data_IF_210666455351
#
_entry.id   IF_210666455351
#
_cell.length_a   1.000
_cell.length_b   1.000
_cell.length_c   1.000
_cell.angle_alpha   90.00
_cell.angle_beta   90.00
_cell.angle_gamma   90.00
#
_symmetry.space_group_name_H-M   'P 1'
#
loop_
_entity.id
_entity.type
_entity.pdbx_description
1 polymer ?
#
# COMPACT_ATOMS: atom_id res chain seq x y z
N UNK A 1 -10.56 -13.10 -24.46
CA UNK A 1 -9.50 -11.60 -24.88
C UNK A 1 -8.60 -11.59 -23.67
N UNK A 2 -7.05 -10.83 -23.89
CA UNK A 2 -6.51 -10.63 -22.47
C UNK A 2 -7.09 -9.05 -22.67
N UNK A 3 -6.21 -8.76 -21.19
CA UNK A 3 -6.81 -7.53 -20.62
C UNK A 3 -6.34 -6.14 -20.91
N UNK A 4 -5.03 -6.21 -21.79
CA UNK A 4 -4.84 -5.50 -22.56
C UNK A 4 -5.00 -5.24 -24.00
N UNK A 5 -5.58 -6.02 -24.78
CA UNK A 5 -6.25 -6.07 -25.84
C UNK A 5 -7.83 -5.03 -25.71
N UNK A 6 -8.46 -5.41 -24.65
CA UNK A 6 -9.67 -4.67 -24.58
C UNK A 6 -9.22 -3.45 -24.17
N UNK A 7 -8.20 -2.72 -23.43
CA UNK A 7 -8.21 -1.72 -22.88
C UNK A 7 -8.15 -0.94 -24.45
N UNK A 8 -6.89 -0.98 -25.37
CA UNK A 8 -6.70 -0.86 -26.63
C UNK A 8 -7.72 -0.86 -27.38
N UNK A 9 -8.69 -1.62 -27.66
CA UNK A 9 -9.84 -1.27 -28.18
C UNK A 9 -10.87 -0.52 -27.64
N UNK A 10 -11.13 -0.36 -26.04
CA UNK A 10 -11.78 0.53 -25.64
C UNK A 10 -11.03 2.11 -25.48
N UNK A 11 -10.00 2.66 -25.39
CA UNK A 11 -9.05 3.72 -25.78
C UNK A 11 -9.33 4.04 -27.20
N UNK A 12 -9.38 2.92 -27.75
CA UNK A 12 -9.36 3.09 -29.43
C UNK A 12 -10.77 3.62 -29.91
N UNK A 13 -11.76 3.26 -29.16
CA UNK A 13 -13.06 3.82 -29.25
C UNK A 13 -13.26 5.12 -28.97
N UNK A 14 -12.84 5.15 -27.45
CA UNK A 14 -13.27 6.47 -26.85
C UNK A 14 -12.48 7.59 -27.70
N UNK A 15 -11.48 7.37 -28.62
CA UNK A 15 -10.34 8.90 -28.71
C UNK A 15 -10.78 8.89 -30.30
N UNK A 16 -11.93 7.90 -30.99
CA UNK A 16 -12.36 7.88 -32.54
C UNK A 16 -13.87 8.95 -32.20
N UNK A 17 -14.17 8.48 -31.00
CA UNK A 17 -15.73 9.34 -30.62
C UNK A 17 -15.36 10.37 -30.37
N UNK A 18 -14.38 11.13 -29.77
CA UNK A 18 -13.92 12.43 -29.21
C UNK A 18 -13.38 13.18 -30.96
N UNK A 19 -12.81 12.43 -31.54
CA UNK A 19 -11.75 12.67 -32.94
C UNK A 19 -13.20 13.25 -33.61
N UNK A 20 -13.98 12.15 -34.13
CA UNK A 20 -15.64 12.51 -34.53
C UNK A 20 -15.81 13.79 -34.42
N UNK A 21 -16.12 13.70 -32.82
CA UNK A 21 -17.17 14.93 -32.78
C UNK A 21 -16.31 16.50 -32.77
N UNK A 22 -14.91 16.19 -32.97
CA UNK A 22 -14.34 17.52 -32.62
C UNK A 22 -14.13 17.96 -34.18
N UNK A 23 -13.78 16.81 -35.36
CA UNK A 23 -13.21 17.03 -36.73
C UNK A 23 -14.62 17.25 -37.24
N UNK A 24 -16.01 17.07 -36.76
CA UNK A 24 -17.50 17.64 -37.34
C UNK A 24 -17.90 19.24 -37.22
N UNK A 25 -17.10 19.44 -36.47
CA UNK A 25 -17.10 21.17 -36.31
C UNK A 25 -16.54 22.25 -36.84
N UNK A 26 -14.87 21.19 -37.83
CA UNK A 26 -13.86 21.67 -38.37
C UNK A 26 -14.57 22.63 -39.70
N UNK A 27 -15.45 21.78 -40.32
CA UNK A 27 -15.63 22.03 -41.91
C UNK A 27 -16.70 23.78 -41.99
N UNK A 28 -17.58 23.83 -40.82
CA UNK A 28 -17.88 25.05 -40.55
C UNK A 28 -17.24 26.20 -39.98
N UNK A 29 -16.25 26.26 -39.27
CA UNK A 29 -14.99 27.20 -38.76
C UNK A 29 -14.41 26.95 -40.15
N UNK A 30 -14.19 26.60 -40.76
CA UNK A 30 -13.23 26.36 -41.79
C UNK A 30 -13.63 27.88 -42.86
N UNK A 31 -15.13 27.45 -43.10
CA UNK A 31 -15.86 28.31 -44.04
C UNK A 31 -16.09 29.36 -43.80
N UNK A 32 -16.47 29.93 -42.46
CA UNK A 32 -16.46 31.81 -42.13
C UNK A 32 -14.97 31.79 -41.32
N UNK A 33 -14.11 31.55 -41.75
CA UNK A 33 -12.38 32.10 -41.88
C UNK A 33 -11.22 31.08 -41.72
N UNK A 34 -10.53 31.41 -42.76
CA UNK A 34 -9.62 30.65 -43.03
C UNK A 34 -8.14 30.40 -42.24
N UNK A 35 -7.98 31.40 -41.45
CA UNK A 35 -6.94 31.75 -39.98
C UNK A 35 -8.09 31.18 -38.76
N UNK A 36 -9.08 30.92 -38.87
CA UNK A 36 -9.72 30.78 -37.36
C UNK A 36 -9.85 29.13 -37.58
N UNK A 37 -9.49 28.52 -39.01
CA UNK A 37 -9.75 27.11 -39.05
C UNK A 37 -8.46 26.47 -39.05
N UNK A 38 -7.86 26.99 -39.56
CA UNK A 38 -5.81 27.08 -38.85
C UNK A 38 -5.70 26.81 -37.23
N UNK A 39 -6.07 27.96 -36.84
CA UNK A 39 -6.01 28.05 -35.36
C UNK A 39 -7.06 27.20 -34.47
N UNK A 40 -7.81 26.56 -35.03
CA UNK A 40 -9.13 25.30 -34.30
C UNK A 40 -8.18 24.05 -34.50
N UNK A 41 -7.60 24.12 -35.67
CA UNK A 41 -6.76 22.44 -36.00
C UNK A 41 -5.24 22.89 -34.92
N UNK A 42 -5.01 23.68 -34.51
CA UNK A 42 -4.08 23.80 -33.88
C UNK A 42 -4.19 23.56 -32.20
N UNK A 43 -5.80 24.11 -31.87
CA UNK A 43 -6.11 24.24 -30.97
C UNK A 43 -7.06 22.69 -30.02
N UNK A 44 -7.59 22.01 -31.65
CA UNK A 44 -7.71 20.55 -31.40
C UNK A 44 -6.65 19.42 -31.26
N UNK A 45 -5.85 19.94 -32.07
CA UNK A 45 -4.24 19.15 -31.22
C UNK A 45 -3.76 19.24 -30.07
N UNK A 46 -3.23 20.62 -29.62
CA UNK A 46 -2.83 20.67 -28.19
C UNK A 46 -3.71 20.01 -27.49
N UNK A 47 -5.38 20.27 -27.47
CA UNK A 47 -6.13 19.19 -26.24
C UNK A 47 -6.16 18.31 -26.60
N UNK A 48 -5.84 17.56 -27.71
CA UNK A 48 -5.69 16.13 -28.12
C UNK A 48 -4.49 15.38 -27.61
N UNK A 49 -3.28 16.21 -27.31
CA UNK A 49 -2.28 15.86 -26.96
C UNK A 49 -2.45 15.47 -25.04
N UNK A 50 -3.24 16.91 -24.13
CA UNK A 50 -3.76 16.71 -23.01
C UNK A 50 -4.48 15.78 -22.55
N UNK A 51 -6.00 15.33 -23.59
CA UNK A 51 -6.85 14.17 -23.68
C UNK A 51 -5.67 12.90 -23.54
N UNK A 52 -4.79 12.63 -24.65
CA UNK A 52 -3.73 11.64 -25.14
C UNK A 52 -3.16 11.15 -23.36
N UNK A 53 -2.55 12.24 -23.03
CA UNK A 53 -1.76 11.90 -21.37
C UNK A 53 -3.01 11.78 -20.26
N UNK A 54 -4.00 12.45 -20.41
CA UNK A 54 -4.61 12.24 -19.42
C UNK A 54 -5.51 10.62 -19.16
N UNK A 55 -5.91 9.99 -20.82
CA UNK A 55 -6.50 8.95 -21.02
C UNK A 55 -5.19 7.98 -20.53
N UNK A 56 -3.81 8.34 -20.97
CA UNK A 56 -2.57 7.24 -20.64
C UNK A 56 -2.75 7.39 -18.97
N UNK A 57 -2.88 8.42 -18.56
CA UNK A 57 -3.23 8.20 -16.93
C UNK A 57 -4.09 7.82 -16.56
N UNK A 58 -5.45 7.56 -17.01
CA UNK A 58 -6.97 6.63 -16.87
C UNK A 58 -6.02 5.30 -16.94
N UNK A 59 -5.77 4.95 -18.03
CA UNK A 59 -5.31 3.74 -18.81
C UNK A 59 -4.62 3.06 -17.56
N UNK A 60 -3.58 3.58 -16.49
CA UNK A 60 -2.91 3.33 -15.81
C UNK A 60 -3.51 2.74 -14.84
N UNK A 61 -4.92 3.96 -14.06
CA UNK A 61 -5.44 3.59 -13.24
C UNK A 61 -6.06 1.91 -13.49
N UNK A 62 -6.54 1.91 -14.65
CA UNK A 62 -7.53 0.87 -14.57
C UNK A 62 -6.37 -0.27 -14.87
N UNK A 63 -5.31 -0.72 -15.32
CA UNK A 63 -4.68 -1.51 -15.16
C UNK A 63 -4.86 -2.40 -13.38
N UNK A 64 -4.45 -1.49 -12.67
CA UNK A 64 -4.91 -1.96 -11.18
C UNK A 64 -5.99 -2.58 -10.48
N UNK A 65 -7.45 -1.84 -11.37
CA UNK A 65 -8.51 -2.57 -11.19
C UNK A 65 -9.09 -4.06 -11.81
N UNK A 66 -9.70 -4.44 -10.99
CA UNK A 66 -9.95 -5.76 -11.85
C UNK A 66 -11.55 -5.57 -12.41
N UNK A 67 -11.28 -4.54 -13.85
CA UNK A 67 -12.28 -4.91 -15.12
C UNK A 67 -13.10 -5.61 -15.42
N UNK A 68 -12.52 -7.22 -15.26
CA UNK A 68 -13.35 -8.40 -15.95
C UNK A 68 -15.08 -8.63 -16.06
N UNK A 69 -15.11 -7.92 -14.27
CA UNK A 69 -16.54 -8.31 -14.37
C UNK A 69 -17.46 -6.73 -14.27
N UNK A 70 -16.56 -5.60 -14.85
CA UNK A 70 -17.83 -4.50 -15.64
C UNK A 70 -18.71 -4.90 -16.93
N UNK A 71 -19.66 -3.93 -16.79
CA UNK A 71 -20.80 -4.20 -17.99
C UNK A 71 -20.11 -4.16 -19.59
N UNK A 72 -19.64 -2.92 -19.15
CA UNK A 72 -18.75 -2.82 -20.82
C UNK A 72 -17.69 -3.53 -21.13
N UNK A 73 -17.00 -4.60 -20.16
CA UNK A 73 -15.86 -5.26 -20.76
C UNK A 73 -16.90 -6.53 -21.23
N UNK A 74 -17.44 -7.36 -20.32
CA UNK A 74 -18.49 -8.68 -20.95
C UNK A 74 -18.77 -8.27 -22.29
N UNK A 75 -19.89 -7.05 -22.56
CA UNK A 75 -20.27 -7.02 -23.66
C UNK A 75 -19.30 -6.57 -24.50
N UNK A 76 -18.52 -6.46 -24.63
CA UNK A 76 -17.06 -6.18 -25.64
C UNK A 76 -16.42 -7.51 -26.05
N UNK A 77 -16.65 -8.68 -25.21
CA UNK A 77 -16.03 -9.73 -25.25
C UNK A 77 -17.21 -10.02 -26.47
N UNK A 78 -17.99 -10.38 -25.79
CA UNK A 78 -19.03 -10.72 -26.43
C UNK A 78 -19.13 -10.20 -28.08
N UNK A 79 -19.49 -9.10 -28.38
CA UNK A 79 -18.68 -8.18 -29.44
C UNK A 79 -18.33 -8.21 -29.83
N UNK A 80 -17.00 -8.56 -29.49
CA UNK A 80 -15.74 -8.58 -30.64
C UNK A 80 -15.48 -10.11 -30.86
N UNK A 81 -15.85 -10.77 -30.41
CA UNK A 81 -15.95 -12.15 -30.63
C UNK A 81 -16.85 -12.46 -31.11
N UNK A 82 -18.37 -11.97 -31.56
CA UNK A 82 -19.38 -12.33 -32.38
C UNK A 82 -20.03 -13.06 -31.69
N UNK A 83 -20.24 -13.75 -30.77
CA UNK A 83 -20.98 -15.03 -30.02
C UNK A 83 -22.70 -14.93 -30.18
N UNK A 84 -22.97 -16.09 -30.56
CA UNK A 84 -24.13 -15.78 -30.33
C UNK A 84 -25.49 -15.97 -29.03
N UNK A 85 -26.19 -15.76 -29.35
CA UNK A 85 -26.89 -15.58 -27.50
C UNK A 85 -26.61 -16.65 -26.80
N UNK A 86 -26.39 -17.93 -26.98
CA UNK A 86 -26.46 -19.01 -26.33
C UNK A 86 -25.07 -19.11 -25.92
N UNK A 87 -24.22 -18.56 -26.94
CA UNK A 87 -22.72 -18.94 -26.54
C UNK A 87 -22.33 -17.64 -25.71
N UNK A 88 -22.76 -16.82 -25.76
CA UNK A 88 -22.91 -15.58 -24.64
C UNK A 88 -23.30 -15.93 -23.36
N UNK A 89 -24.58 -16.29 -23.11
CA UNK A 89 -24.90 -16.91 -21.96
C UNK A 89 -24.18 -18.08 -21.41
N UNK A 90 -23.76 -19.13 -22.09
CA UNK A 90 -22.66 -20.45 -21.65
C UNK A 90 -21.12 -18.95 -21.07
N UNK A 91 -20.94 -18.14 -22.04
CA UNK A 91 -19.99 -17.06 -21.20
C UNK A 91 -20.11 -16.55 -20.04
N UNK A 92 -20.98 -15.71 -19.98
CA UNK A 92 -21.43 -15.15 -18.56
C UNK A 92 -21.66 -16.49 -17.58
N UNK A 93 -22.35 -17.73 -17.65
CA UNK A 93 -22.47 -18.32 -16.65
C UNK A 93 -20.71 -19.09 -16.65
N UNK A 94 -19.81 -19.25 -16.79
CA UNK A 94 -18.59 -19.46 -16.74
C UNK A 94 -18.04 -18.38 -15.92
N UNK A 95 -18.26 -17.25 -16.05
CA UNK A 95 -17.40 -15.76 -15.62
C UNK A 95 -18.15 -15.87 -14.15
N UNK A 96 -19.25 -16.36 -14.27
CA UNK A 96 -20.63 -16.26 -12.94
C UNK A 96 -19.75 -17.27 -11.58
N UNK A 97 -19.47 -18.47 -12.76
CA UNK A 97 -18.36 -19.37 -12.02
C UNK A 97 -17.44 -18.94 -11.14
N UNK A 98 -16.58 -18.34 -11.59
CA UNK A 98 -15.26 -17.68 -11.55
C UNK A 98 -15.49 -16.89 -10.20
N UNK A 99 -16.62 -16.16 -10.36
CA UNK A 99 -17.02 -15.15 -9.49
C UNK A 99 -17.37 -15.69 -8.32
N UNK A 100 -18.36 -16.46 -8.43
CA UNK A 100 -18.56 -17.07 -6.85
C UNK A 100 -17.46 -17.98 -6.37
N UNK A 101 -16.54 -18.51 -7.22
CA UNK A 101 -15.52 -19.23 -6.48
C UNK A 101 -14.35 -18.05 -5.81
N UNK A 102 -14.63 -16.81 -6.25
CA UNK A 102 -13.40 -15.66 -6.07
C UNK A 102 -14.45 -15.36 -4.40
N UNK A 103 -15.68 -15.01 -4.62
CA UNK A 103 -16.58 -14.71 -3.16
C UNK A 103 -16.52 -15.74 -2.46
N UNK A 104 -15.71 -17.03 -2.28
CA UNK A 104 -15.92 -18.11 -1.27
C UNK A 104 -14.39 -17.91 -0.31
N UNK A 105 -13.68 -17.26 -1.03
CA UNK A 105 -12.04 -16.79 -0.85
C UNK A 105 -11.92 -15.79 0.25
N UNK A 106 -12.91 -15.09 0.34
CA UNK A 106 -12.89 -13.51 0.91
C UNK A 106 -12.53 -12.52 1.03
N UNK A 107 -11.92 -12.37 -0.51
CA UNK A 107 -11.14 -11.45 -1.00
C UNK A 107 -12.32 -10.00 -1.59
N UNK A 108 -13.27 -10.09 -1.35
CA UNK A 108 -14.07 -8.95 -2.17
C UNK A 108 -15.34 -7.78 -0.97
N UNK A 109 -14.86 -7.00 -1.03
CA UNK A 109 -15.81 -5.93 -0.80
C UNK A 109 -17.49 -6.12 -0.60
N UNK A 110 -18.30 -6.00 0.26
CA UNK A 110 -19.76 -5.66 -0.02
C UNK A 110 -19.91 -4.98 -0.99
N UNK A 111 -19.48 -3.68 -1.36
CA UNK A 111 -19.94 -2.70 -2.26
C UNK A 111 -19.09 -3.59 -3.83
N UNK A 112 -18.55 -3.72 -3.77
CA UNK A 112 -17.78 -4.98 -4.89
C UNK A 112 -18.81 -5.61 -5.45
N UNK A 113 -19.20 -6.65 -4.50
CA UNK A 113 -20.21 -7.41 -4.83
C UNK A 113 -21.50 -7.02 -5.05
N UNK A 114 -21.63 -6.45 -4.38
CA UNK A 114 -23.66 -5.46 -5.81
C UNK A 114 -23.54 -5.09 -6.52
N UNK A 115 -22.06 -4.15 -7.15
CA UNK A 115 -21.86 -3.93 -8.32
C UNK A 115 -21.49 -4.84 -9.22
N UNK A 116 -21.06 -6.55 -8.88
CA UNK A 116 -20.80 -7.21 -9.47
C UNK A 116 -22.04 -8.13 -10.24
N UNK A 117 -23.03 -8.24 -9.19
CA UNK A 117 -24.00 -8.87 -9.11
C UNK A 117 -25.21 -8.08 -10.05
N UNK A 118 -25.41 -6.94 -10.10
CA UNK A 118 -26.20 -6.10 -10.87
C UNK A 118 -25.79 -5.87 -12.26
N UNK A 119 -24.54 -6.07 -12.58
CA UNK A 119 -23.78 -6.09 -13.85
C UNK A 119 -24.31 -7.35 -14.41
N UNK A 120 -24.12 -8.70 -13.54
CA UNK A 120 -24.42 -10.17 -14.28
C UNK A 120 -26.45 -10.12 -14.60
N UNK A 121 -27.04 -9.51 -13.63
CA UNK A 121 -28.60 -9.60 -13.80
C UNK A 121 -28.99 -8.69 -15.03
N UNK A 122 -28.22 -7.14 -15.22
CA UNK A 122 -28.05 -6.40 -16.38
C UNK A 122 -28.18 -7.00 -17.43
N UNK A 123 -26.95 -8.30 -17.65
CA UNK A 123 -26.52 -8.62 -18.83
C UNK A 123 -27.17 -9.97 -19.06
N UNK A 124 -27.57 -10.60 -18.07
CA UNK A 124 -28.72 -11.91 -18.49
C UNK A 124 -29.99 -11.06 -19.03
N UNK A 125 -30.56 -10.41 -18.43
CA UNK A 125 -31.57 -9.46 -18.64
C UNK A 125 -31.74 -9.20 -20.34
N UNK A 126 -30.45 -9.31 -20.71
CA UNK A 126 -30.45 -7.97 -21.96
C UNK A 126 -30.34 -9.65 -23.36
N UNK A 127 -29.77 -10.79 -22.81
CA UNK A 127 -29.64 -11.93 -23.30
C UNK A 127 -30.50 -12.75 -23.36
N UNK A 128 -31.63 -12.68 -22.27
CA UNK A 128 -32.85 -13.68 -22.09
C UNK A 128 -34.31 -13.41 -22.63
N UNK A 129 -34.74 -12.69 -23.01
CA UNK A 129 -36.25 -12.39 -23.82
C UNK A 129 -36.47 -12.22 -24.95
N UNK A 130 -37.34 -12.31 -25.81
CA UNK A 130 -38.07 -13.75 -25.68
C UNK A 130 -38.89 -14.08 -26.51
N UNK A 131 -39.17 -15.43 -27.02
CA UNK A 131 -40.07 -16.18 -27.61
C UNK A 131 -40.48 -17.62 -27.42
N UNK A 132 -41.58 -17.98 -27.24
CA UNK A 132 -43.09 -18.44 -27.91
C UNK A 132 -43.66 -19.37 -26.83
N UNK A 133 -45.05 -19.07 -26.72
CA UNK A 133 -45.65 -19.71 -25.98
C UNK A 133 -45.94 -21.07 -26.96
N UNK A 134 -46.23 -22.34 -26.60
CA UNK A 134 -46.32 -23.36 -27.48
C UNK A 134 -47.82 -23.88 -26.50
N UNK A 135 -48.55 -24.19 -27.47
CA UNK A 135 -50.33 -24.40 -27.09
C UNK A 135 -49.91 -26.20 -27.10
N UNK A 136 -50.14 -26.23 -26.30
CA UNK A 136 -51.14 -27.92 -26.15
C UNK A 136 -50.86 -29.05 -24.56
N UNK A 137 -51.50 -28.51 -24.04
CA UNK A 137 -51.40 -29.28 -22.28
C UNK A 137 -51.04 -30.88 -21.89
N UNK A 138 -51.42 -31.89 -23.28
CA UNK A 138 -51.69 -32.69 -23.25
C UNK A 138 -50.66 -33.64 -23.05
N UNK A 139 -49.36 -33.21 -24.16
CA UNK A 139 -48.52 -33.49 -25.06
C UNK A 139 -46.81 -33.12 -23.78
N UNK A 140 -46.83 -32.01 -23.25
CA UNK A 140 -46.57 -31.52 -21.84
C UNK A 140 -46.98 -32.59 -20.76
N UNK A 141 -47.90 -32.75 -20.51
CA UNK A 141 -48.24 -33.85 -19.25
C UNK A 141 -47.41 -34.96 -19.16
N UNK A 142 -47.47 -35.83 -20.70
CA UNK A 142 -46.76 -37.20 -20.57
C UNK A 142 -45.34 -36.82 -20.79
N UNK A 143 -44.45 -36.06 -21.61
CA UNK A 143 -43.43 -35.60 -21.45
C UNK A 143 -42.95 -35.38 -20.14
N UNK A 144 -44.06 -34.46 -19.63
CA UNK A 144 -42.94 -34.37 -17.67
C UNK A 144 -43.18 -35.48 -17.29
N UNK A 145 -44.09 -36.36 -17.30
CA UNK A 145 -43.71 -37.72 -16.60
C UNK A 145 -42.60 -38.72 -16.62
N UNK A 146 -42.20 -38.38 -17.93
CA UNK A 146 -41.09 -38.97 -18.65
C UNK A 146 -39.84 -38.31 -18.32
N UNK A 147 -40.03 -37.55 -18.07
CA UNK A 147 -38.76 -36.54 -17.43
C UNK A 147 -38.43 -36.26 -16.36
N UNK A 148 -39.67 -36.55 -15.52
CA UNK A 148 -39.95 -36.78 -14.05
C UNK A 148 -38.87 -38.31 -13.93
N UNK A 149 -39.07 -39.31 -14.29
CA UNK A 149 -38.67 -40.71 -14.00
C UNK A 149 -37.44 -40.69 -14.40
N UNK A 150 -36.99 -39.72 -15.75
CA UNK A 150 -35.50 -39.46 -16.40
C UNK A 150 -35.02 -38.62 -14.96
N UNK A 151 -35.43 -37.88 -14.55
CA UNK A 151 -34.89 -36.77 -13.19
C UNK A 151 -34.53 -37.61 -12.02
N UNK A 152 -35.35 -38.25 -11.90
CA UNK A 152 -34.99 -39.73 -10.83
C UNK A 152 -34.25 -40.42 -10.75
N UNK A 153 -33.93 -40.90 -11.97
CA UNK A 153 -32.60 -41.53 -12.41
C UNK A 153 -31.16 -40.65 -12.20
N UNK A 154 -31.13 -39.47 -13.21
CA UNK A 154 -30.38 -38.60 -12.79
C UNK A 154 -29.84 -38.20 -11.53
N UNK A 155 -30.64 -38.20 -10.89
CA UNK A 155 -30.99 -37.29 -9.71
C UNK A 155 -29.86 -38.37 -8.61
N UNK A 156 -30.14 -39.89 -8.34
CA UNK A 156 -29.61 -40.79 -8.15
C UNK A 156 -28.38 -41.08 -8.56
N UNK A 157 -27.85 -40.67 -9.93
CA UNK A 157 -26.51 -40.78 -10.40
C UNK A 157 -25.53 -39.80 -9.55
N UNK A 158 -26.17 -38.30 -9.68
CA UNK A 158 -25.96 -37.15 -9.19
C UNK A 158 -25.47 -37.48 -7.61
N UNK A 159 -26.72 -37.94 -6.99
CA UNK A 159 -26.45 -38.69 -5.63
C UNK A 159 -25.23 -39.22 -5.03
N UNK A 160 -24.73 -40.16 -6.04
CA UNK A 160 -23.62 -41.31 -6.16
C UNK A 160 -21.90 -40.43 -6.57
N UNK A 161 -22.32 -39.11 -7.64
CA UNK A 161 -21.38 -38.56 -7.79
C UNK A 161 -20.82 -37.40 -6.71
N UNK A 162 -22.03 -36.75 -6.29
CA UNK A 162 -21.35 -36.15 -5.02
C UNK A 162 -21.26 -36.92 -3.45
N UNK A 163 -21.14 -37.97 -3.34
CA UNK A 163 -20.88 -38.56 -2.54
C UNK A 163 -19.51 -39.09 -2.31
N UNK A 164 -18.88 -39.67 -3.56
CA UNK A 164 -17.86 -39.29 -4.28
C UNK A 164 -17.12 -38.34 -4.24
N UNK A 165 -17.45 -37.38 -4.82
CA UNK A 165 -16.50 -36.04 -4.55
C UNK A 165 -16.54 -35.19 -3.50
N UNK A 166 -17.20 -35.46 -2.09
CA UNK A 166 -17.21 -35.19 -1.10
C UNK A 166 -16.28 -35.81 -0.13
N UNK A 167 -15.82 -37.30 -0.84
CA UNK A 167 -14.64 -37.93 -0.32
C UNK A 167 -13.34 -36.95 -0.72
N UNK A 168 -13.74 -36.36 -2.13
CA UNK A 168 -12.19 -35.76 -2.47
C UNK A 168 -12.00 -34.52 -1.90
N UNK A 169 -13.33 -33.37 -1.60
CA UNK A 169 -13.05 -32.28 -1.13
C UNK A 169 -12.57 -32.52 0.30
N UNK A 170 -12.92 -33.78 1.40
CA UNK A 170 -12.37 -33.67 2.95
C UNK A 170 -10.84 -34.12 2.67
N UNK A 171 -10.33 -34.60 1.30
CA UNK A 171 -9.11 -35.11 1.46
C UNK A 171 -8.62 -33.55 0.84
N UNK A 172 -8.85 -33.01 0.20
CA UNK A 172 -8.23 -31.62 -0.02
C UNK A 172 -8.23 -30.56 0.70
N UNK A 173 -9.74 -30.63 1.71
CA UNK A 173 -9.43 -29.98 2.80
C UNK A 173 -8.27 -30.54 3.89
N UNK A 174 -8.12 -31.63 3.97
CA UNK A 174 -6.71 -31.80 4.76
C UNK A 174 -5.70 -31.37 4.55
N UNK A 175 -5.03 -31.70 3.05
CA UNK A 175 -4.22 -31.40 2.76
C UNK A 175 -3.82 -29.41 3.00
N UNK A 176 -5.03 -28.63 2.20
CA UNK A 176 -5.20 -27.42 2.53
C UNK A 176 -5.01 -27.10 3.65
N UNK A 177 -5.35 -27.21 5.06
CA UNK A 177 -5.29 -27.81 6.65
C UNK A 177 -3.47 -27.76 6.75
N UNK A 178 -3.75 -28.75 6.81
CA UNK A 178 -1.81 -29.10 6.55
C UNK A 178 -0.99 -28.20 6.31
N UNK A 179 -1.09 -27.60 5.16
CA UNK A 179 -0.42 -26.38 4.31
C UNK A 179 -0.38 -24.99 4.98
N UNK A 180 -1.72 -25.05 5.25
CA UNK A 180 -1.58 -23.42 6.38
C UNK A 180 -0.52 -23.42 7.67
N UNK A 181 -0.61 -25.11 8.22
CA UNK A 181 -0.23 -25.35 9.39
C UNK A 181 1.56 -25.14 9.47
N UNK A 182 2.10 -25.41 7.95
CA UNK A 182 3.34 -25.64 7.99
C UNK A 182 3.64 -24.06 7.51
N UNK A 183 2.83 -23.40 6.44
CA UNK A 183 3.16 -22.00 6.03
C UNK A 183 3.55 -21.39 7.84
N UNK A 184 2.14 -21.13 8.62
CA UNK A 184 1.79 -20.63 9.60
C UNK A 184 3.61 -20.92 10.74
N UNK A 185 3.70 -22.35 10.84
CA UNK A 185 4.90 -23.12 11.56
C UNK A 185 6.32 -21.90 11.13
N UNK A 186 6.08 -21.63 9.91
CA UNK A 186 7.40 -21.39 9.03
C UNK A 186 7.40 -19.09 9.34
N UNK A 187 6.28 -19.19 9.23
CA UNK A 187 5.90 -17.72 9.78
C UNK A 187 6.48 -16.96 11.24
N UNK A 188 5.75 -17.89 12.11
CA UNK A 188 6.22 -18.31 13.39
C UNK A 188 8.00 -18.12 13.88
N UNK A 189 8.57 -19.29 12.84
CA UNK A 189 9.87 -19.26 12.91
C UNK A 189 10.48 -18.19 12.33
N UNK A 190 10.57 -17.05 11.37
CA UNK A 190 11.00 -16.15 10.78
C UNK A 190 10.47 -14.89 11.95
N UNK A 191 9.72 -15.02 12.50
CA UNK A 191 9.22 -13.90 13.47
C UNK A 191 9.94 -13.92 14.99
N UNK A 192 10.33 -15.44 15.47
CA UNK A 192 11.16 -15.39 16.03
C UNK A 192 12.68 -15.49 16.14
N UNK A 193 13.29 -15.54 14.85
CA UNK A 193 14.39 -15.16 14.09
C UNK A 193 14.63 -13.64 14.25
N UNK A 194 13.66 -12.51 13.81
CA UNK A 194 13.75 -11.44 13.44
C UNK A 194 13.70 -10.77 14.85
N UNK A 195 13.01 -11.55 16.11
CA UNK A 195 12.85 -10.66 16.98
C UNK A 195 13.80 -10.65 17.99
N UNK A 196 14.59 -12.35 18.06
CA UNK A 196 16.24 -12.43 18.46
C UNK A 196 17.32 -11.78 17.73
N UNK A 197 17.04 -11.22 16.97
CA UNK A 197 18.20 -10.36 16.20
C UNK A 197 17.98 -8.96 16.56
N UNK A 198 16.77 -8.89 16.76
CA UNK A 198 16.46 -6.77 17.33
C UNK A 198 16.92 -7.44 18.26
N UNK A 199 16.57 -8.02 19.52
CA UNK A 199 16.93 -7.98 20.64
C UNK A 199 18.78 -8.22 21.11
N UNK A 200 19.28 -8.87 20.23
CA UNK A 200 20.81 -9.19 20.17
C UNK A 200 21.20 -7.80 19.46
N UNK A 201 20.93 -6.59 19.06
CA UNK A 201 21.13 -5.57 18.58
C UNK A 201 21.00 -4.80 19.65
N UNK A 202 19.51 -4.22 20.21
CA UNK A 202 19.73 -3.97 21.25
C UNK A 202 19.96 -3.80 22.69
N UNK A 203 20.89 -5.06 22.80
CA UNK A 203 21.70 -5.49 24.04
C UNK A 203 23.12 -5.49 23.87
N UNK A 204 23.60 -5.14 22.05
CA UNK A 204 24.79 -4.93 22.24
C UNK A 204 25.29 -3.42 22.19
N UNK A 205 24.22 -2.35 21.35
CA UNK A 205 23.92 -1.15 21.59
C UNK A 205 23.97 -0.66 23.32
N UNK A 206 22.95 -1.15 23.72
CA UNK A 206 23.10 -1.42 25.42
C UNK A 206 24.42 -1.19 26.42
N UNK A 207 25.46 -2.64 25.83
CA UNK A 207 26.32 -3.03 26.05
C UNK A 207 27.75 -1.75 25.37
N UNK A 208 27.34 -1.26 24.35
CA UNK A 208 28.19 -0.12 23.84
C UNK A 208 27.82 1.03 24.43
N UNK A 209 26.84 1.61 24.58
CA UNK A 209 26.58 3.32 25.59
C UNK A 209 26.88 3.07 26.76
N UNK A 210 26.91 2.38 27.42
CA UNK A 210 27.34 2.32 28.55
C UNK A 210 25.83 2.36 29.61
N UNK A 211 26.23 2.54 31.05
CA UNK A 211 24.47 2.60 31.72
C UNK A 211 24.24 3.72 31.88
N UNK A 212 24.55 5.14 30.72
CA UNK A 212 23.74 6.60 31.37
C UNK A 212 23.33 6.99 29.89
N UNK A 213 22.15 6.15 29.16
CA UNK A 213 21.02 6.99 28.40
C UNK A 213 19.35 7.15 29.09
N UNK A 214 19.33 6.58 30.33
CA UNK A 214 17.68 6.40 30.57
C UNK A 214 18.02 8.11 31.81
N UNK A 215 19.01 8.46 32.07
CA UNK A 215 18.81 9.94 32.62
C UNK A 215 19.94 10.66 32.06
N UNK A 216 19.30 12.35 31.91
CA UNK A 216 20.58 13.03 31.76
C UNK A 216 21.33 13.50 33.24
N UNK A 217 21.93 12.42 33.80
CA UNK A 217 22.36 13.13 35.20
C UNK A 217 23.88 12.66 35.01
N UNK A 218 24.56 13.48 35.79
CA UNK A 218 26.03 13.49 36.16
C UNK A 218 26.34 12.02 37.12
N UNK A 219 26.73 11.30 37.05
CA UNK A 219 27.23 9.97 37.84
C UNK A 219 28.28 10.65 38.30
N UNK A 220 28.60 11.73 39.04
CA UNK A 220 29.60 12.12 40.11
C UNK A 220 29.45 12.12 41.20
N UNK A 221 30.05 11.32 41.95
CA UNK A 221 30.20 11.01 43.63
C UNK A 221 30.52 12.93 44.20
N UNK A 222 30.45 12.43 45.01
CA UNK A 222 30.67 14.39 45.50
C UNK A 222 32.14 14.47 46.23
N UNK A 223 32.64 13.62 46.19
CA UNK A 223 34.37 13.69 46.21
C UNK A 223 34.90 14.06 44.74
N UNK A 224 34.01 13.23 43.96
CA UNK A 224 34.70 13.24 42.50
C UNK A 224 34.37 15.05 41.89
N UNK A 225 33.24 15.08 42.53
CA UNK A 225 32.88 17.08 41.71
C UNK A 225 34.48 18.01 42.61
N UNK A 226 34.18 17.27 44.06
CA UNK A 226 35.67 18.16 44.69
C UNK A 226 37.17 17.95 43.81
N UNK A 227 37.39 17.11 43.40
CA UNK A 227 38.53 16.79 42.94
C UNK A 227 38.50 17.18 41.41
N UNK A 228 37.17 17.72 41.04
CA UNK A 228 37.34 17.94 39.28
C UNK A 228 37.39 19.63 39.77
N UNK A 229 36.70 19.83 40.60
CA UNK A 229 37.03 21.35 41.44
C UNK A 229 38.25 21.79 41.42
N UNK A 230 39.31 21.02 42.53
CA UNK A 230 40.46 21.31 42.53
C UNK A 230 41.35 21.59 41.60
N UNK A 231 40.75 20.10 39.91
CA UNK A 231 41.87 19.87 38.91
C UNK A 231 41.57 21.23 37.72
N UNK A 232 40.15 21.88 37.79
CA UNK A 232 39.79 23.23 37.52
C UNK A 232 40.36 24.12 37.28
N UNK A 233 40.55 24.50 38.86
CA UNK A 233 41.70 25.33 39.67
C UNK A 233 42.94 25.15 39.42
N UNK A 234 43.59 23.98 39.58
CA UNK A 234 45.02 24.12 39.48
C UNK A 234 45.75 23.96 38.56
N UNK A 235 44.47 23.59 36.96
CA UNK A 235 44.71 23.70 35.46
C UNK A 235 43.89 25.27 35.43
N UNK A 236 44.25 26.38 35.22
CA UNK A 236 43.04 27.54 35.37
C UNK A 236 42.52 27.54 33.92
N UNK A 237 42.03 26.67 33.47
CA UNK A 237 40.76 26.57 32.51
C UNK A 237 40.24 27.62 32.33
N UNK A 238 39.27 28.04 33.80
CA UNK A 238 38.49 29.30 34.03
C UNK A 238 39.55 30.55 34.73
N UNK A 239 38.81 31.71 33.35
CA UNK A 239 39.03 33.11 33.77
C UNK A 239 39.20 33.24 35.70
N UNK A 240 37.93 32.81 36.17
CA UNK A 240 37.85 32.71 37.59
C UNK A 240 37.73 31.27 38.33
N UNK A 241 38.41 31.63 39.48
CA UNK A 241 38.06 29.85 40.39
C UNK A 241 36.78 29.72 40.48
N UNK A 242 36.24 28.39 39.86
CA UNK A 242 35.23 27.82 39.77
C UNK A 242 35.32 27.17 41.71
N UNK A 243 33.98 27.44 41.89
CA UNK A 243 33.62 26.37 43.40
C UNK A 243 32.71 25.31 43.00
N UNK A 244 32.79 24.16 44.02
CA UNK A 244 31.77 22.86 43.60
C UNK A 244 30.86 23.81 42.84
N UNK A 245 29.45 24.50 43.59
CA UNK A 245 28.43 25.22 43.29
C UNK A 245 28.49 25.37 41.80
N UNK A 246 29.21 25.92 41.49
CA UNK A 246 29.46 26.48 39.93
C UNK A 246 29.73 25.15 39.00
N UNK A 247 30.27 24.20 39.54
CA UNK A 247 30.78 23.22 38.51
C UNK A 247 29.41 21.90 38.75
N UNK A 248 28.82 21.90 39.84
CA UNK A 248 27.46 21.16 40.26
C UNK A 248 26.77 22.07 39.14
N UNK A 249 26.44 23.53 38.95
CA UNK A 249 25.36 23.99 38.07
C UNK A 249 25.76 23.60 36.61
N UNK A 250 27.01 23.78 36.45
CA UNK A 250 27.09 23.17 35.05
C UNK A 250 26.72 21.41 34.44
N UNK A 251 27.06 20.93 35.72
CA UNK A 251 26.42 19.27 35.53
C UNK A 251 25.59 19.43 35.50
N UNK A 252 24.38 19.90 35.76
CA UNK A 252 23.03 19.97 35.62
C UNK A 252 22.52 20.78 34.70
N UNK A 253 22.90 21.62 34.01
CA UNK A 253 22.74 22.70 33.09
C UNK A 253 21.83 23.83 33.70
N UNK A 254 22.25 23.94 34.64
CA UNK A 254 21.38 24.64 35.28
C UNK A 254 22.21 26.44 35.42
N UNK A 255 23.23 26.24 34.81
CA UNK A 255 24.22 28.00 35.03
C UNK A 255 23.76 28.62 34.42
N UNK A 256 23.26 29.90 35.47
CA UNK A 256 22.63 30.93 34.33
C UNK A 256 23.28 32.34 33.97
N UNK A 257 24.60 32.24 34.52
CA UNK A 257 25.83 33.21 33.99
C UNK A 257 27.00 32.19 32.57
N UNK A 258 27.37 33.09 31.83
CA UNK A 258 28.80 32.45 31.23
C UNK A 258 30.06 32.46 31.58
N UNK A 259 30.54 31.18 32.30
CA UNK A 259 31.90 31.25 32.95
C UNK A 259 32.78 31.46 31.07
N UNK A 260 33.61 32.35 31.77
CA UNK A 260 34.45 32.76 30.71
C UNK A 260 35.39 31.68 30.51
N UNK A 261 35.86 30.66 29.45
CA UNK A 261 36.50 30.25 29.71
C UNK A 261 38.09 30.63 28.91
N UNK A 262 39.42 30.30 29.39
CA UNK A 262 40.98 30.92 28.81
C UNK A 262 41.09 30.80 27.71
N UNK A 263 40.80 29.03 27.48
CA UNK A 263 41.34 28.43 25.79
C UNK A 263 40.28 27.45 25.85
N UNK A 264 39.53 27.69 24.93
CA UNK A 264 38.13 26.23 24.27
C UNK A 264 38.69 25.01 24.21
N UNK A 265 39.75 24.90 23.87
CA UNK A 265 40.25 24.05 23.69
C UNK A 265 41.06 22.98 25.17
N UNK A 266 41.02 23.36 26.00
CA UNK A 266 41.10 22.58 27.43
C UNK A 266 39.74 22.01 28.01
N UNK A 267 38.61 22.75 27.73
CA UNK A 267 37.23 22.24 28.16
C UNK A 267 37.25 21.08 27.00
N UNK A 268 37.23 20.96 25.73
CA UNK A 268 36.73 20.26 24.56
C UNK A 268 37.73 18.91 25.38
N UNK A 269 39.10 18.82 25.65
CA UNK A 269 40.02 17.47 26.47
C UNK A 269 39.27 17.70 27.44
N UNK A 270 38.98 17.86 28.05
CA UNK A 270 38.47 17.78 29.66
C UNK A 270 37.27 16.82 28.97
N UNK A 271 36.10 17.54 28.45
CA UNK A 271 35.29 16.36 28.10
C UNK A 271 35.61 15.18 27.72
N UNK A 272 36.63 15.05 26.54
CA UNK A 272 37.08 13.89 25.89
C UNK A 272 37.37 12.85 26.93
N UNK A 273 38.26 13.27 27.81
CA UNK A 273 38.83 12.38 28.71
C UNK A 273 37.62 11.66 29.98
N UNK A 274 36.76 12.67 30.52
CA UNK A 274 35.33 12.51 31.07
C UNK A 274 34.71 11.22 30.02
N UNK A 275 34.49 11.67 28.57
CA UNK A 275 33.59 10.90 28.00
C UNK A 275 34.75 9.27 28.14
N UNK A 276 35.76 9.46 27.90
CA UNK A 276 36.83 7.94 27.91
C UNK A 276 37.12 7.61 29.16
N UNK A 277 36.82 7.98 30.08
CA UNK A 277 36.36 7.33 31.59
C UNK A 277 35.30 6.97 31.79
N UNK A 278 34.17 6.84 31.20
CA UNK A 278 32.69 6.93 30.83
C UNK A 278 32.16 7.51 32.26
N UNK A 279 32.01 8.70 32.56
CA UNK A 279 32.09 9.84 33.42
C UNK A 279 31.01 10.24 32.79
N UNK A 280 30.73 10.73 31.43
CA UNK A 280 29.60 11.41 30.89
C UNK A 280 29.38 11.05 29.43
N UNK A 281 28.03 11.39 29.43
CA UNK A 281 27.76 10.53 28.21
C UNK A 281 27.83 11.51 26.57
N UNK A 282 27.80 11.25 25.47
CA UNK A 282 28.41 11.82 24.50
C UNK A 282 27.62 12.89 23.87
N UNK A 283 26.35 12.98 24.51
CA UNK A 283 25.52 14.30 24.16
C UNK A 283 25.80 15.15 24.59
N UNK A 284 26.70 14.95 25.81
CA UNK A 284 27.69 16.47 26.78
C UNK A 284 28.56 16.98 25.75
N UNK A 285 29.37 16.74 24.74
CA UNK A 285 29.94 17.04 23.47
C UNK A 285 29.35 18.60 23.14
N UNK A 286 28.07 18.04 22.75
CA UNK A 286 27.20 19.15 22.40
C UNK A 286 26.86 20.21 23.28
N UNK A 287 26.87 19.93 24.76
CA UNK A 287 26.92 21.15 25.85
C UNK A 287 28.01 21.86 25.87
N UNK A 288 28.91 21.15 25.98
CA UNK A 288 30.30 22.05 25.97
C UNK A 288 30.51 22.93 24.57
N UNK A 289 30.03 22.18 23.30
CA UNK A 289 30.28 23.53 21.98
C UNK A 289 29.07 24.19 22.95
N UNK A 290 28.14 24.33 23.03
CA UNK A 290 26.89 25.95 23.80
C UNK A 290 27.91 26.36 24.67
N UNK A 291 28.09 25.98 25.78
CA UNK A 291 29.23 26.77 26.57
C UNK A 291 30.10 27.50 26.25
N UNK A 292 30.73 27.49 25.20
CA UNK A 292 32.05 27.56 24.67
C UNK A 292 31.34 29.15 23.38
N UNK A 293 30.22 28.61 22.98
CA UNK A 293 29.80 29.29 22.07
C UNK A 293 28.94 31.18 22.57
N UNK A 294 28.28 30.62 23.90
CA UNK A 294 27.71 31.75 24.67
C UNK A 294 28.91 32.39 25.05
N UNK A 295 30.14 32.18 25.24
CA UNK A 295 31.16 32.96 26.15
C UNK A 295 31.25 34.23 24.71
N UNK A 296 31.19 34.06 23.66
CA UNK A 296 31.59 34.97 22.71
C UNK A 296 30.89 36.15 22.10
N UNK A 297 30.48 36.60 23.04
CA UNK A 297 29.60 37.72 22.80
C UNK A 297 29.58 38.78 23.61
N UNK A 298 30.90 39.34 24.12
CA UNK A 298 31.20 40.71 24.86
C UNK A 298 32.57 40.72 24.54
N UNK A 299 32.59 42.45 23.93
CA UNK A 299 34.38 43.30 23.46
C UNK A 299 35.14 43.06 22.43
N UNK A 300 35.00 43.98 22.03
CA UNK A 300 35.93 45.53 21.57
C UNK A 300 36.63 45.43 22.48
#
# INVERSE_FOLDING_TARGET
MKKVTYIKLSHEEANRKIWDSLILKYPSIKQRNRLLGYLWLFAVSVSYGFIAIFSWFSFLSLFFKDIRYTPHYMQTVIRVNGMTREQANTYLDSMRLEYKKRLSYGNISLREQSRMDATFEWLYKQYQQPELWADKPDEVLTNLLEMKDSVDGNLQELKCIVSESNSGIKTLEEYANRKQMEEEKEQNRKQHLAQTQTNQLKSAYLRECGRNLASFEPVFTDKGVDMLVDCCNSIPIFTRNVEKRDLEDILYCTHKEPLQVRVNRHIAFLFDELRKSRLICSTWMSVSVVLIFNGGSSDV
#
